data_IF_696737921638
#
_entry.id   IF_696737921638
#
_cell.length_a   1.000
_cell.length_b   1.000
_cell.length_c   1.000
_cell.angle_alpha   90.00
_cell.angle_beta   90.00
_cell.angle_gamma   90.00
#
_symmetry.space_group_name_H-M   'P 1'
#
loop_
_entity.id
_entity.type
_entity.pdbx_description
1 polymer ?
#
# COMPACT_ATOMS: atom_id res chain seq x y z
N UNK A 1 26.85 20.78 -1.15
CA UNK A 1 25.86 20.42 -0.83
C UNK A 1 25.46 19.70 -1.35
N UNK A 2 24.99 19.48 -2.90
CA UNK A 2 24.25 18.24 -3.30
C UNK A 2 24.83 17.09 -2.98
N UNK A 3 26.10 16.52 -2.52
CA UNK A 3 26.39 15.34 -2.10
C UNK A 3 26.07 15.06 -0.65
N UNK A 4 26.27 16.00 0.07
CA UNK A 4 26.05 15.70 1.44
C UNK A 4 24.43 15.35 1.71
N UNK A 5 23.42 15.59 0.71
CA UNK A 5 22.14 15.69 0.78
C UNK A 5 22.14 13.66 0.31
N UNK A 6 22.82 13.71 -0.99
CA UNK A 6 22.44 12.55 -1.22
C UNK A 6 23.32 11.40 -0.73
N UNK A 7 24.32 12.19 0.18
CA UNK A 7 24.88 10.37 1.30
C UNK A 7 23.54 10.34 2.19
N UNK A 8 23.47 11.40 2.58
CA UNK A 8 22.32 11.04 3.97
C UNK A 8 21.09 10.32 3.36
N UNK A 9 20.54 10.67 2.27
CA UNK A 9 19.59 9.77 1.30
C UNK A 9 20.04 8.53 1.17
N UNK A 10 21.15 8.19 0.96
CA UNK A 10 21.49 7.31 0.54
C UNK A 10 21.88 5.91 1.53
N UNK A 11 22.47 6.62 2.67
CA UNK A 11 22.42 5.88 3.55
C UNK A 11 21.05 5.11 4.37
N UNK A 12 20.16 6.12 4.36
CA UNK A 12 18.71 5.31 4.56
C UNK A 12 18.00 4.52 3.12
N UNK A 13 18.41 4.95 2.31
CA UNK A 13 18.19 3.74 1.16
C UNK A 13 18.94 2.57 0.81
N UNK A 14 20.55 2.60 1.54
CA UNK A 14 21.36 1.52 1.69
C UNK A 14 20.82 0.46 2.53
N UNK A 15 20.30 0.89 3.73
CA UNK A 15 19.68 0.51 5.23
C UNK A 15 18.49 -0.75 4.46
N UNK A 16 17.67 0.18 3.64
CA UNK A 16 16.51 -0.65 3.12
C UNK A 16 17.09 -1.26 1.57
N UNK A 17 17.65 -0.74 1.12
CA UNK A 17 18.08 -0.66 0.04
C UNK A 17 17.76 -2.01 -1.13
N UNK A 18 18.20 -3.19 -0.10
CA UNK A 18 17.74 -4.72 -0.64
C UNK A 18 16.45 -5.02 -1.09
N UNK A 19 15.85 -3.96 0.01
CA UNK A 19 14.03 -5.04 -0.41
C UNK A 19 13.35 -3.62 -0.61
N UNK A 20 13.89 -2.68 -0.54
CA UNK A 20 13.26 -1.39 -0.99
C UNK A 20 13.44 -0.33 -1.70
N UNK A 21 14.19 -1.09 -2.51
CA UNK A 21 14.93 0.56 -3.19
C UNK A 21 13.73 0.88 -3.87
N UNK A 22 12.68 0.30 -4.61
CA UNK A 22 12.03 0.79 -5.64
C UNK A 22 10.77 0.96 -5.03
N UNK A 23 10.31 0.55 -3.56
CA UNK A 23 9.29 1.42 -2.96
C UNK A 23 9.77 2.46 -2.49
N UNK A 24 11.22 3.13 -1.59
CA UNK A 24 11.32 4.32 -0.99
C UNK A 24 11.51 5.11 -1.89
N UNK A 25 11.93 4.95 -3.53
CA UNK A 25 11.51 6.32 -4.83
C UNK A 25 10.53 6.20 -4.70
N UNK A 26 9.41 5.32 -5.13
CA UNK A 26 8.17 5.48 -4.98
C UNK A 26 7.76 6.41 -3.94
N UNK A 27 7.57 5.94 -2.74
CA UNK A 27 7.06 6.58 -1.48
C UNK A 27 7.30 8.03 -1.49
N UNK A 28 8.92 8.58 -2.28
CA UNK A 28 9.07 10.05 -2.43
C UNK A 28 8.26 10.56 -3.40
N UNK A 29 7.75 9.57 -4.18
CA UNK A 29 7.51 10.12 -5.38
C UNK A 29 5.78 10.63 -5.20
N UNK A 30 5.10 10.20 -4.65
CA UNK A 30 3.71 9.57 -4.18
C UNK A 30 3.69 10.78 -3.15
N UNK A 31 5.09 11.25 -2.34
CA UNK A 31 4.70 12.46 -1.36
C UNK A 31 5.02 13.49 -2.35
N UNK A 32 5.51 13.71 -3.71
CA UNK A 32 6.20 15.23 -4.14
C UNK A 32 5.04 15.49 -5.35
N UNK A 33 4.08 13.95 -5.60
CA UNK A 33 3.33 14.29 -6.71
C UNK A 33 1.52 14.36 -6.26
N UNK A 34 0.91 15.44 -6.68
CA UNK A 34 -0.87 15.61 -6.13
C UNK A 34 -1.41 14.38 -7.03
N UNK A 35 -1.65 13.98 -8.24
CA UNK A 35 -2.12 12.57 -8.25
C UNK A 35 -1.72 11.66 -7.61
N UNK A 36 -0.49 11.05 -7.57
CA UNK A 36 0.33 10.18 -6.50
C UNK A 36 -0.25 9.87 -5.05
N UNK A 37 -0.53 11.54 -4.47
CA UNK A 37 -0.76 11.44 -3.24
C UNK A 37 -2.46 10.59 -2.85
N UNK A 38 -3.21 11.41 -3.83
CA UNK A 38 -4.65 10.96 -4.63
C UNK A 38 -4.52 9.62 -4.25
N UNK A 39 -3.82 8.74 -4.88
CA UNK A 39 -4.09 7.43 -5.19
C UNK A 39 -3.87 6.93 -3.23
N UNK A 40 -2.45 7.21 -2.86
CA UNK A 40 -2.17 7.29 -1.39
C UNK A 40 -3.33 7.16 -0.47
N UNK A 41 -3.91 8.15 -0.37
CA UNK A 41 -5.17 8.66 0.43
C UNK A 41 -6.32 7.64 0.01
N UNK A 42 -6.04 7.46 -0.99
CA UNK A 42 -7.83 6.59 -1.77
C UNK A 42 -7.16 4.75 -0.91
N UNK A 43 -6.24 4.65 -1.14
CA UNK A 43 -5.21 3.03 -0.75
C UNK A 43 -5.80 3.05 0.84
N UNK A 44 -5.18 4.32 1.92
CA UNK A 44 -5.69 4.48 2.98
C UNK A 44 -7.45 4.17 3.52
N UNK A 45 -8.27 5.15 2.76
CA UNK A 45 -9.47 4.96 2.65
C UNK A 45 -10.31 3.92 2.35
N UNK A 46 -9.85 2.88 1.41
CA UNK A 46 -10.15 2.07 1.14
C UNK A 46 -9.95 1.11 2.00
N UNK A 47 -8.79 1.01 2.92
CA UNK A 47 -8.34 0.05 3.78
C UNK A 47 -9.30 0.35 5.01
N UNK A 48 -9.59 1.70 5.65
CA UNK A 48 -10.53 1.99 6.44
C UNK A 48 -11.65 1.85 6.36
N UNK A 49 -12.69 1.74 4.97
CA UNK A 49 -13.82 1.66 5.07
C UNK A 49 -14.64 -0.31 4.53
N UNK A 50 -13.48 -0.91 4.30
CA UNK A 50 -13.92 -2.08 3.41
C UNK A 50 -13.93 -2.87 5.06
N UNK A 51 -15.48 -2.88 4.94
CA UNK A 51 -15.99 -3.49 6.35
C UNK A 51 -16.52 -4.81 6.01
N UNK A 52 -17.31 -5.18 4.64
CA UNK A 52 -18.24 -5.80 4.18
C UNK A 52 -18.06 -6.06 2.57
N UNK A 53 -18.84 -7.64 2.15
CA UNK A 53 -18.69 -7.51 0.87
C UNK A 53 -19.19 -6.70 -0.15
N UNK A 54 -20.20 -5.81 0.21
CA UNK A 54 -20.99 -4.73 -0.09
C UNK A 54 -20.52 -3.70 -0.37
N UNK A 55 -19.27 -3.48 0.12
CA UNK A 55 -18.51 -2.47 -0.11
C UNK A 55 -17.67 -2.52 -1.04
N UNK A 56 -17.12 -3.92 -1.40
CA UNK A 56 -16.44 -4.15 -2.72
C UNK A 56 -17.13 -3.83 -3.78
N UNK A 57 -18.22 -4.18 -4.17
CA UNK A 57 -19.36 -3.62 -5.48
C UNK A 57 -18.91 -1.80 -5.11
N UNK A 58 -19.16 -0.97 -4.27
CA UNK A 58 -19.20 0.58 -4.72
C UNK A 58 -17.67 0.95 -5.00
N UNK A 59 -16.34 0.03 -4.44
CA UNK A 59 -15.28 0.40 -4.58
C UNK A 59 -15.08 0.03 -6.55
N UNK A 60 -15.65 -0.86 -7.35
CA UNK A 60 -15.51 -1.36 -8.55
C UNK A 60 -15.40 -0.14 -9.89
N UNK A 61 -16.12 0.74 -9.06
CA UNK A 61 -16.74 1.60 -10.27
C UNK A 61 -15.40 2.97 -9.55
N UNK A 62 -14.83 2.83 -8.71
CA UNK A 62 -13.27 3.84 -8.31
C UNK A 62 -12.45 4.30 -9.43
N UNK A 63 -12.40 5.44 -10.18
CA UNK A 63 -11.53 5.61 -10.99
C UNK A 63 -9.88 5.23 -11.07
N UNK A 64 -9.42 4.85 -9.71
CA UNK A 64 -8.18 4.87 -9.02
C UNK A 64 -7.85 3.15 -8.98
N UNK A 65 -9.00 2.04 -9.89
CA UNK A 65 -8.99 0.88 -9.23
C UNK A 65 -9.28 0.44 -11.08
N UNK A 66 -9.40 1.31 -12.01
CA UNK A 66 -9.28 1.36 -13.17
C UNK A 66 -7.88 0.55 -13.78
N UNK A 67 -8.32 0.15 -14.96
CA UNK A 67 -7.02 -0.76 -15.50
C UNK A 67 -5.52 0.19 -15.63
N UNK A 68 -5.94 1.68 -16.29
CA UNK A 68 -4.37 2.09 -16.13
C UNK A 68 -3.89 2.82 -14.97
N UNK A 69 -4.47 3.28 -13.88
CA UNK A 69 -4.12 3.58 -12.60
C UNK A 69 -3.84 2.39 -11.64
N UNK A 70 -4.50 1.46 -11.97
CA UNK A 70 -4.47 -0.19 -11.16
C UNK A 70 -2.68 -0.31 -10.21
N UNK A 71 -2.23 -0.45 -11.63
CA UNK A 71 -0.26 -0.78 -11.05
C UNK A 71 0.06 0.55 -10.13
N UNK A 72 -0.46 1.28 -10.32
CA UNK A 72 0.19 2.38 -9.17
C UNK A 72 -0.64 2.68 -7.94
N UNK A 73 -1.58 2.26 -8.23
CA UNK A 73 -2.81 2.08 -6.76
C UNK A 73 -2.10 1.11 -6.12
N UNK A 74 -1.65 -0.52 -6.63
CA UNK A 74 -0.89 -1.28 -5.84
C UNK A 74 0.23 -1.31 -5.52
N UNK A 75 0.73 0.25 -5.63
CA UNK A 75 2.07 0.36 -5.15
C UNK A 75 1.61 1.31 -4.26
N UNK A 76 0.68 2.01 -3.80
CA UNK A 76 0.50 2.58 -3.09
C UNK A 76 0.24 1.83 -1.79
N UNK A 77 -0.79 1.59 -2.11
CA UNK A 77 -1.09 -0.07 -1.08
C UNK A 77 -0.43 -0.82 -0.69
N UNK A 78 0.89 -1.33 -1.58
CA UNK A 78 1.92 -1.93 -0.87
C UNK A 78 2.66 -1.18 0.31
N UNK A 79 2.98 -0.01 -0.01
CA UNK A 79 3.40 1.19 0.88
C UNK A 79 2.81 1.27 2.10
N UNK A 80 1.37 1.42 2.30
CA UNK A 80 0.56 1.63 2.75
C UNK A 80 0.83 0.27 4.38
N UNK A 81 0.54 -0.63 3.45
CA UNK A 81 0.43 -1.87 4.19
C UNK A 81 1.97 -2.08 5.08
N UNK A 82 3.32 -2.14 4.52
CA UNK A 82 4.55 -2.19 4.45
C UNK A 82 4.38 -0.93 5.94
N UNK A 83 4.09 0.76 5.68
CA UNK A 83 4.32 1.10 6.48
C UNK A 83 3.15 0.67 7.88
N UNK A 84 1.73 0.05 7.97
CA UNK A 84 0.82 -0.57 8.75
C UNK A 84 2.03 -1.57 9.83
N UNK A 85 2.67 -2.21 8.63
CA UNK A 85 4.34 -3.19 9.77
C UNK A 85 4.92 -2.41 10.40
N UNK A 86 5.26 -1.51 10.47
CA UNK A 86 6.21 -0.67 10.81
C UNK A 86 5.78 0.17 11.88
N UNK A 87 4.60 0.58 11.84
CA UNK A 87 4.24 1.23 13.33
C UNK A 87 3.83 -0.07 14.00
N UNK A 88 3.90 -0.88 13.85
CA UNK A 88 3.28 -2.25 14.54
C UNK A 88 4.26 -2.99 15.27
N UNK A 89 5.73 -2.47 14.38
CA UNK A 89 6.93 -2.95 15.21
C UNK A 89 8.47 -2.01 15.22
N UNK A 90 8.53 -0.77 14.46
CA UNK A 90 9.41 -0.14 14.50
C UNK A 90 8.79 1.10 13.88
N UNK A 91 8.43 2.24 14.70
CA UNK A 91 7.53 3.13 13.92
C UNK A 91 8.91 4.27 13.08
N UNK A 92 10.18 4.11 13.45
CA UNK A 92 11.31 4.86 12.80
C UNK A 92 11.44 4.08 10.87
N UNK A 93 10.75 3.48 10.93
CA UNK A 93 10.60 2.71 9.48
C UNK A 93 9.68 2.89 8.78
N UNK A 94 8.71 3.68 9.29
CA UNK A 94 7.35 4.35 8.19
C UNK A 94 8.45 5.19 7.87
N UNK A 95 7.81 4.51 5.90
CA UNK A 95 8.47 6.29 5.10
C UNK A 95 7.35 7.12 5.09
N UNK A 96 6.36 7.21 5.00
CA UNK A 96 4.95 8.05 4.75
C UNK A 96 5.07 9.03 5.38
N UNK A 97 6.03 9.45 6.45
CA UNK A 97 6.29 10.31 7.59
C UNK A 97 4.90 11.58 7.42
N UNK A 98 4.28 12.24 6.45
CA UNK A 98 3.43 12.73 6.37
C UNK A 98 2.20 12.32 6.95
N UNK A 99 1.92 11.11 6.63
CA UNK A 99 0.55 10.53 6.92
C UNK A 99 0.82 9.69 7.81
N UNK A 100 2.06 9.43 8.94
CA UNK A 100 2.44 8.87 10.24
C UNK A 100 1.25 8.42 11.09
N UNK A 101 0.40 9.30 11.45
CA UNK A 101 -0.86 9.47 12.31
C UNK A 101 -1.82 8.77 11.49
N UNK A 102 -1.93 9.10 10.34
CA UNK A 102 -3.57 7.63 9.80
C UNK A 102 -2.70 6.77 9.37
N UNK A 103 -1.35 6.51 9.43
CA UNK A 103 -0.99 4.59 9.07
C UNK A 103 -0.88 4.37 11.00
N UNK A 104 -1.00 4.74 11.46
CA UNK A 104 -0.64 4.15 12.86
C UNK A 104 -2.11 3.71 13.13
N UNK A 105 -3.28 5.27 13.12
CA UNK A 105 -4.69 4.67 13.91
C UNK A 105 -4.80 3.46 12.88
N UNK A 106 -4.90 3.24 11.39
CA UNK A 106 -5.47 2.41 10.88
C UNK A 106 -5.09 1.31 11.11
N UNK A 107 -3.22 1.05 11.18
CA UNK A 107 -2.68 -0.06 12.15
C UNK A 107 -3.38 -0.87 13.10
N UNK A 108 -4.06 -0.12 13.97
CA UNK A 108 -4.86 -0.90 14.95
C UNK A 108 -5.52 -2.33 14.80
N UNK A 109 -6.22 -1.72 13.72
CA UNK A 109 -7.63 -2.39 13.40
C UNK A 109 -6.91 -3.77 12.84
N UNK A 110 -5.79 -3.86 12.57
CA UNK A 110 -5.46 -4.90 11.58
C UNK A 110 -4.42 -5.59 12.22
N UNK A 111 -4.25 -6.69 12.30
CA UNK A 111 -3.25 -7.78 13.18
C UNK A 111 -2.17 -8.47 12.18
N UNK A 112 -0.96 -8.08 13.07
CA UNK A 112 0.68 -8.19 11.33
C UNK A 112 0.20 -9.40 10.84
N UNK A 113 -0.30 -10.73 11.20
CA UNK A 113 -0.52 -11.66 10.52
C UNK A 113 -1.74 -11.28 9.24
N UNK A 114 -2.53 -10.85 9.60
CA UNK A 114 -3.18 -9.97 8.54
C UNK A 114 -2.91 -9.06 7.56
N UNK A 115 -1.90 -8.45 8.14
CA UNK A 115 -0.88 -7.47 7.50
C UNK A 115 0.17 -7.78 6.13
N UNK A 116 1.17 -8.68 6.95
CA UNK A 116 1.50 -9.65 6.39
C UNK A 116 0.96 -9.93 5.29
N UNK A 117 -0.37 -11.22 5.42
CA UNK A 117 -0.93 -11.54 4.82
C UNK A 117 -1.46 -10.98 3.36
N UNK A 118 -1.83 -10.06 3.72
CA UNK A 118 -2.81 -9.24 2.60
C UNK A 118 -1.48 -8.43 1.88
N UNK A 119 -0.70 -8.27 2.15
CA UNK A 119 0.81 -7.61 1.34
C UNK A 119 1.06 -9.11 0.46
N UNK A 120 1.20 -10.47 1.08
CA UNK A 120 1.37 -11.45 -0.13
C UNK A 120 0.16 -11.44 -0.87
N UNK A 121 -0.95 -11.12 -0.85
CA UNK A 121 -2.15 -11.19 -1.52
C UNK A 121 -2.37 -9.86 -2.45
N UNK A 122 -1.77 -8.64 -2.02
CA UNK A 122 -1.29 -7.88 -3.09
C UNK A 122 -0.13 -7.96 -4.31
N UNK A 123 0.54 -8.80 -3.98
CA UNK A 123 1.77 -8.92 -4.78
C UNK A 123 1.18 -10.66 -6.15
N UNK A 124 0.27 -11.49 -4.96
CA UNK A 124 0.10 -12.28 -6.02
C UNK A 124 -1.21 -11.46 -6.90
N UNK A 125 -1.67 -10.99 -6.51
CA UNK A 125 -2.70 -10.03 -7.78
C UNK A 125 -2.18 -9.19 -8.79
N UNK A 126 -1.18 -8.55 -8.30
CA UNK A 126 0.02 -7.96 -9.42
C UNK A 126 0.70 -8.55 -10.38
N UNK A 127 0.85 -10.21 -10.10
CA UNK A 127 1.26 -11.07 -10.76
C UNK A 127 0.36 -10.90 -12.00
N UNK A 128 -0.81 -11.66 -11.64
CA UNK A 128 -2.26 -11.67 -12.60
C UNK A 128 -1.86 -10.47 -13.50
N UNK A 129 -2.11 -9.01 -13.03
CA UNK A 129 -2.38 -8.20 -14.17
C UNK A 129 -0.53 -8.56 -15.20
N UNK A 130 0.01 -8.81 -15.46
CA UNK A 130 1.24 -9.11 -16.18
C UNK A 130 0.99 -10.10 -16.94
N UNK A 131 -0.32 -11.23 -16.37
CA UNK A 131 -0.60 -12.22 -17.16
C UNK A 131 -2.05 -12.05 -17.64
N UNK A 132 -2.56 -10.49 -18.46
CA UNK A 132 -3.53 -10.55 -19.13
C UNK A 132 -4.90 -10.74 -18.38
N UNK A 133 -4.93 -10.87 -17.19
CA UNK A 133 -6.21 -11.21 -16.30
C UNK A 133 -6.93 -9.22 -16.40
N UNK A 134 -8.42 -9.73 -16.40
CA UNK A 134 -9.49 -8.38 -16.18
C UNK A 134 -8.98 -7.75 -14.93
N UNK A 135 -8.71 -6.32 -15.38
CA UNK A 135 -8.24 -5.77 -14.31
C UNK A 135 -9.66 -5.15 -13.14
N UNK A 136 -10.91 -5.61 -13.61
CA UNK A 136 -11.37 -5.54 -12.74
C UNK A 136 -11.62 -6.78 -11.79
N UNK A 137 -11.46 -7.87 -12.23
CA UNK A 137 -11.34 -9.43 -11.57
C UNK A 137 -10.30 -9.26 -10.63
N UNK A 138 -9.09 -8.34 -10.66
CA UNK A 138 -8.07 -8.27 -9.81
C UNK A 138 -8.47 -7.62 -8.98
N UNK A 139 -9.18 -6.52 -8.87
CA UNK A 139 -9.71 -5.82 -8.01
C UNK A 139 -10.70 -6.33 -7.38
N UNK A 140 -11.90 -7.16 -7.37
CA UNK A 140 -12.43 -7.96 -6.36
C UNK A 140 -11.82 -8.77 -6.30
N UNK A 141 -11.25 -9.36 -6.31
CA UNK A 141 -10.40 -10.62 -5.80
C UNK A 141 -9.09 -10.29 -4.77
N UNK A 142 -9.06 -8.67 -4.72
CA UNK A 142 -8.24 -8.46 -3.87
C UNK A 142 -9.00 -7.87 -2.82
N UNK A 143 -9.85 -7.35 -3.50
CA UNK A 143 -10.89 -6.17 -2.08
C UNK A 143 -11.20 -7.19 -1.21
N UNK A 144 -12.05 -8.73 -1.90
CA UNK A 144 -12.52 -9.81 -0.69
C UNK A 144 -11.77 -10.57 -0.43
N UNK A 145 -10.87 -10.73 -0.95
CA UNK A 145 -9.18 -10.91 0.12
C UNK A 145 -8.84 -10.38 1.20
N UNK A 146 -8.93 -9.33 0.86
CA UNK A 146 -8.49 -8.49 2.10
C UNK A 146 -9.50 -8.25 3.31
N UNK A 147 -10.66 -8.25 2.61
CA UNK A 147 -12.03 -8.64 3.90
C UNK A 147 -11.72 -9.92 4.58
N UNK A 148 -11.75 -11.65 3.62
CA UNK A 148 -11.13 -12.51 4.19
C UNK A 148 -10.37 -12.96 5.77
N UNK A 149 -8.79 -12.07 4.89
CA UNK A 149 -7.87 -12.22 5.62
C UNK A 149 -8.32 -11.62 7.00
N UNK A 150 -8.62 -10.12 7.12
CA UNK A 150 -8.65 -9.31 8.08
C UNK A 150 -9.82 -10.02 9.02
N UNK A 151 -11.21 -11.04 8.14
CA UNK A 151 -11.62 -11.20 9.51
C UNK A 151 -11.70 -12.43 10.10
N UNK A 152 -10.58 -13.35 9.29
CA UNK A 152 -9.91 -14.66 9.71
C UNK A 152 -8.62 -14.40 10.90
N UNK A 153 -7.77 -13.45 10.36
CA UNK A 153 -6.84 -13.39 11.23
C UNK A 153 -6.56 -12.41 12.46
N UNK A 154 -8.27 -11.75 12.60
CA UNK A 154 -8.05 -11.22 14.37
C UNK A 154 -7.79 -11.77 15.55
#
# INVERSE_FOLDING_TARGET
>A
AARSRSGVADGNATSAAACADGMLWRAKEISSNSALSETFDRAIFILNNLKKSSDVASFLNDKTLDKDNLPVFLDALSIVLRDMIAAKTDKNLIMSKHKEWEIETLSKGFSLDALSNILYLVNEERKKLSFYVGSTGVVENLLLGILEVKYKCQ
#
